data_IF_701207790909
#
_entry.id   IF_701207790909
#
_cell.length_a   1.000
_cell.length_b   1.000
_cell.length_c   1.000
_cell.angle_alpha   90.00
_cell.angle_beta   90.00
_cell.angle_gamma   90.00
#
_symmetry.space_group_name_H-M   'P 1'
#
loop_
_entity.id
_entity.type
_entity.pdbx_description
1 polymer ?
#
# COMPACT_ATOMS: atom_id res chain seq x y z
N UNK A 1 -4.00 -22.81 4.38
CA UNK A 1 -4.72 -21.82 3.55
C UNK A 1 -4.56 -20.75 2.63
N UNK A 2 -3.11 -20.36 2.03
CA UNK A 2 -2.90 -19.97 1.10
C UNK A 2 -3.31 -20.15 -0.28
N UNK A 3 -3.80 -21.84 -0.29
CA UNK A 3 -4.07 -22.75 -1.69
C UNK A 3 -5.55 -22.50 -1.38
N UNK A 4 -6.65 -22.16 -0.86
CA UNK A 4 -7.94 -22.50 -0.56
C UNK A 4 -8.43 -21.09 0.62
N UNK A 5 -8.56 -19.94 -0.28
CA UNK A 5 -9.79 -19.21 0.74
C UNK A 5 -9.88 -17.76 -0.09
N UNK A 6 -11.16 -17.66 0.28
CA UNK A 6 -12.12 -16.41 -0.41
C UNK A 6 -11.32 -15.00 0.62
N UNK A 7 -11.07 -13.90 -0.45
CA UNK A 7 -10.79 -12.86 0.00
C UNK A 7 -11.88 -11.88 -0.44
N UNK A 8 -11.87 -11.07 0.70
CA UNK A 8 -13.05 -9.82 0.30
C UNK A 8 -11.71 -8.31 0.58
N UNK A 9 -11.93 -7.83 -0.48
CA UNK A 9 -11.74 -6.52 -0.77
C UNK A 9 -12.00 -4.99 -0.06
N UNK A 10 -11.54 -4.24 1.06
CA UNK A 10 -12.45 -3.48 1.40
C UNK A 10 -11.34 -2.09 1.15
N UNK A 11 -12.06 -0.85 0.46
CA UNK A 11 -11.55 0.30 1.01
C UNK A 11 -11.72 0.62 2.30
N UNK A 12 -11.61 1.04 3.33
CA UNK A 12 -11.75 1.76 4.64
C UNK A 12 -12.84 2.89 4.08
N UNK A 13 -11.90 4.02 3.39
CA UNK A 13 -12.47 4.76 3.18
C UNK A 13 -14.25 5.07 2.36
N UNK A 14 -14.56 3.77 2.02
CA UNK A 14 -16.11 3.28 1.44
C UNK A 14 -16.66 3.13 2.47
N UNK A 15 -16.33 2.91 4.37
CA UNK A 15 -17.49 2.12 4.70
C UNK A 15 -17.94 3.05 5.97
N UNK A 16 -17.76 4.52 5.34
CA UNK A 16 -18.57 5.69 6.53
C UNK A 16 -20.16 5.54 6.32
N UNK A 17 -20.33 6.34 7.55
CA UNK A 17 -21.82 6.96 6.44
C UNK A 17 -21.83 7.35 5.26
N UNK A 18 -23.63 7.66 4.39
CA UNK A 18 -23.47 8.13 3.23
C UNK A 18 -22.91 9.38 3.24
N UNK A 19 -22.12 9.58 2.22
CA UNK A 19 -21.42 10.83 2.14
C UNK A 19 -20.05 11.39 2.84
N UNK A 20 -20.28 10.34 3.43
CA UNK A 20 -18.63 10.59 4.40
C UNK A 20 -17.44 10.08 4.58
N UNK A 21 -16.45 10.43 4.56
CA UNK A 21 -14.90 9.68 4.60
C UNK A 21 -15.06 8.19 5.50
N UNK A 22 -14.77 7.29 5.41
CA UNK A 22 -15.58 6.09 6.17
C UNK A 22 -13.40 6.14 6.81
N UNK A 23 -13.71 5.43 7.84
CA UNK A 23 -12.01 5.24 8.48
C UNK A 23 -11.83 3.73 9.04
N UNK A 24 -10.63 3.30 9.54
CA UNK A 24 -10.67 2.19 10.65
C UNK A 24 -11.29 1.52 11.22
N UNK A 25 -12.09 2.58 12.04
CA UNK A 25 -13.15 2.42 13.24
C UNK A 25 -14.38 1.55 12.39
N UNK A 26 -14.91 2.59 10.97
CA UNK A 26 -16.33 2.28 10.69
C UNK A 26 -15.86 1.01 9.88
N UNK A 27 -14.59 0.36 9.52
CA UNK A 27 -15.00 -0.96 8.59
C UNK A 27 -14.84 -1.92 10.15
N UNK A 28 -13.70 -1.55 11.08
CA UNK A 28 -13.89 -2.66 12.36
C UNK A 28 -15.62 -3.03 12.47
N UNK A 29 -16.37 -2.08 12.53
CA UNK A 29 -18.17 -2.21 13.22
C UNK A 29 -18.65 -3.38 11.70
N UNK A 30 -18.17 -3.59 11.08
CA UNK A 30 -18.58 -4.30 9.79
C UNK A 30 -17.87 -5.69 9.88
N UNK A 31 -17.06 -6.12 10.52
CA UNK A 31 -16.45 -7.16 10.26
C UNK A 31 -17.30 -8.87 10.44
N UNK A 32 -18.30 -8.36 11.64
CA UNK A 32 -19.12 -9.07 11.34
C UNK A 32 -19.89 -9.66 10.05
N UNK A 33 -20.30 -9.04 9.66
CA UNK A 33 -20.94 -8.94 8.31
C UNK A 33 -19.58 -9.65 7.31
N UNK A 34 -18.78 -8.80 7.15
CA UNK A 34 -17.58 -9.68 5.76
C UNK A 34 -17.64 -11.09 6.79
N UNK A 35 -17.15 -11.35 7.99
CA UNK A 35 -17.26 -13.01 8.54
C UNK A 35 -18.24 -14.08 8.39
N UNK A 36 -19.52 -13.30 8.06
CA UNK A 36 -20.97 -14.14 8.23
C UNK A 36 -21.02 -14.47 6.52
N UNK A 37 -20.51 -13.80 5.13
CA UNK A 37 -19.98 -14.62 4.15
C UNK A 37 -19.58 -15.51 3.90
N UNK A 38 -18.39 -16.06 4.85
CA UNK A 38 -17.58 -17.12 4.67
C UNK A 38 -16.32 -16.83 4.17
N UNK A 39 -15.74 -15.39 4.28
CA UNK A 39 -14.38 -15.03 3.42
C UNK A 39 -13.21 -15.49 4.48
N UNK A 40 -11.91 -15.85 4.30
CA UNK A 40 -11.00 -15.97 5.05
C UNK A 40 -9.88 -14.68 5.22
N UNK A 41 -9.80 -13.86 4.21
CA UNK A 41 -8.82 -12.58 4.15
C UNK A 41 -9.49 -11.65 4.09
N UNK A 42 -9.86 -10.65 4.99
CA UNK A 42 -9.63 -8.97 4.80
C UNK A 42 -8.84 -8.46 3.63
N UNK A 43 -8.53 -8.21 2.83
CA UNK A 43 -7.64 -7.41 1.90
C UNK A 43 -7.92 -6.12 2.04
N UNK A 44 -6.99 -5.14 2.59
CA UNK A 44 -6.92 -3.69 2.91
C UNK A 44 -5.70 -3.10 1.35
N UNK A 45 -6.41 -2.34 0.38
CA UNK A 45 -6.19 -1.84 -0.80
C UNK A 45 -4.84 -0.96 0.17
N UNK A 46 -3.76 0.22 0.00
CA UNK A 46 -2.74 1.19 0.80
C UNK A 46 -3.97 2.03 1.32
N UNK A 47 -3.48 1.62 2.78
CA UNK A 47 -3.95 2.83 3.61
C UNK A 47 -3.08 3.99 4.70
N UNK A 48 -2.22 4.03 3.43
CA UNK A 48 -0.86 4.96 3.61
C UNK A 48 -1.32 6.28 2.71
N UNK A 49 -0.41 7.39 4.47
CA UNK A 49 -1.06 8.68 3.27
C UNK A 49 -0.81 8.62 1.95
N UNK A 50 -1.98 9.58 1.51
CA UNK A 50 -2.14 10.02 -0.06
C UNK A 50 -1.25 11.51 -0.75
N UNK A 51 -0.99 11.28 -1.46
CA UNK A 51 0.21 12.42 -2.32
C UNK A 51 -0.88 13.65 -2.63
N UNK A 52 -0.57 14.99 -2.54
CA UNK A 52 -1.51 15.72 -3.32
C UNK A 52 -1.04 16.36 -5.02
N UNK A 53 0.00 16.56 -5.05
CA UNK A 53 0.83 16.82 -6.21
C UNK A 53 0.29 15.92 -7.36
N UNK A 54 -0.52 16.27 -8.23
CA UNK A 54 -1.13 15.73 -9.49
C UNK A 54 -2.19 14.38 -9.00
N UNK A 55 -2.52 15.10 -7.99
CA UNK A 55 -3.82 13.84 -7.08
C UNK A 55 -4.88 13.22 -8.05
N UNK A 56 -5.29 12.49 -8.55
CA UNK A 56 -6.13 11.91 -9.16
C UNK A 56 -7.92 12.21 -8.82
N UNK A 57 -8.99 13.05 -9.55
CA UNK A 57 -10.01 13.36 -9.33
C UNK A 57 -10.86 11.87 -9.47
N UNK A 58 -12.49 12.20 -8.91
CA UNK A 58 -13.24 11.12 -9.73
C UNK A 58 -13.22 10.59 -10.67
N UNK A 59 -13.54 9.02 -11.01
CA UNK A 59 -13.47 8.19 -12.09
C UNK A 59 -11.75 8.39 -12.59
N UNK A 60 -10.81 8.82 -11.57
CA UNK A 60 -9.50 8.63 -12.27
C UNK A 60 -9.46 9.82 -13.16
N UNK A 61 -9.69 10.83 -13.00
CA UNK A 61 -9.81 12.32 -13.81
C UNK A 61 -8.29 12.73 -13.25
N UNK A 62 -7.36 13.36 -14.51
CA UNK A 62 -6.51 13.90 -14.31
C UNK A 62 -6.87 15.14 -13.42
N UNK A 63 -7.16 16.15 -13.50
CA UNK A 63 -7.68 16.87 -12.64
C UNK A 63 -8.36 16.72 -11.26
N UNK A 64 -7.81 17.40 -9.83
CA UNK A 64 -8.81 16.31 -8.74
C UNK A 64 -9.23 17.86 -8.35
N UNK A 65 -10.70 17.97 -7.88
CA UNK A 65 -11.46 19.06 -6.64
C UNK A 65 -10.16 18.85 -5.41
N UNK A 66 -10.44 19.78 -4.88
CA UNK A 66 -10.09 20.01 -3.16
C UNK A 66 -10.49 19.16 -2.26
N UNK A 67 -11.60 18.56 -2.16
CA UNK A 67 -12.32 17.09 -2.08
C UNK A 67 -12.21 16.10 -2.36
N UNK A 68 -11.71 16.28 -3.34
CA UNK A 68 -11.19 14.43 -4.49
C UNK A 68 -9.89 13.78 -3.09
N UNK A 69 -10.22 12.88 -2.70
CA UNK A 69 -9.42 12.03 -1.74
C UNK A 69 -8.12 11.59 -2.63
N UNK A 70 -7.97 11.24 -3.72
CA UNK A 70 -6.56 10.94 -4.40
C UNK A 70 -6.85 9.00 -4.64
N UNK A 71 -6.26 8.79 -5.06
CA UNK A 71 -5.76 6.81 -5.59
C UNK A 71 -4.89 6.82 -4.13
N UNK A 72 -5.28 5.49 -3.64
CA UNK A 72 -4.60 5.01 -2.24
C UNK A 72 -3.12 4.79 -3.18
N UNK A 73 -2.83 4.39 -3.83
CA UNK A 73 -1.92 4.32 -4.76
C UNK A 73 -0.43 4.85 -4.95
N UNK A 74 -1.47 6.21 -4.50
CA UNK A 74 -0.31 7.22 -4.46
C UNK A 74 0.49 7.56 -3.85
N UNK A 75 1.01 6.54 -2.94
CA UNK A 75 1.40 6.73 -1.54
C UNK A 75 2.44 7.59 -1.14
N UNK A 76 2.41 8.65 -0.30
CA UNK A 76 3.36 9.46 0.28
C UNK A 76 2.69 10.70 0.94
N UNK A 77 3.00 11.20 1.61
CA UNK A 77 2.94 13.20 1.84
C UNK A 77 3.44 13.19 2.86
N UNK A 78 2.95 14.98 2.99
CA UNK A 78 3.77 15.34 4.50
C UNK A 78 3.51 14.67 6.21
N UNK A 79 2.19 13.58 5.72
CA UNK A 79 1.83 13.19 6.56
C UNK A 79 2.59 11.65 7.15
N UNK A 80 3.48 11.21 6.10
CA UNK A 80 4.18 10.24 5.71
C UNK A 80 4.23 9.51 4.87
N UNK A 81 4.97 8.09 4.70
CA UNK A 81 4.86 6.99 3.47
C UNK A 81 4.28 5.91 3.95
N UNK A 82 5.49 4.44 3.45
CA UNK A 82 4.33 3.36 3.64
C UNK A 82 4.36 3.02 4.79
N UNK A 83 4.90 3.55 5.79
CA UNK A 83 4.83 2.55 7.16
C UNK A 83 3.65 3.54 8.46
N UNK A 84 3.05 4.33 7.36
CA UNK A 84 2.14 5.47 8.06
C UNK A 84 0.36 4.83 7.72
N UNK A 85 0.09 5.32 8.53
CA UNK A 85 -1.73 5.31 7.86
C UNK A 85 -2.38 6.91 7.52
N UNK A 86 -2.57 6.78 6.71
CA UNK A 86 -3.46 8.41 6.42
C UNK A 86 -4.46 8.82 7.58
N UNK A 87 -4.10 9.94 7.45
CA UNK A 87 -4.84 10.83 9.08
C UNK A 87 -6.59 10.05 8.94
N UNK A 88 -6.78 10.56 7.80
CA UNK A 88 -8.70 10.67 7.76
C UNK A 88 -9.05 8.78 7.70
N UNK A 89 -8.18 8.15 7.36
CA UNK A 89 -8.22 6.30 7.95
C UNK A 89 -8.52 5.94 9.54
N UNK A 90 -7.03 6.95 9.97
CA UNK A 90 -7.04 6.74 11.94
C UNK A 90 -5.52 6.77 11.83
N UNK A 91 -5.35 6.30 13.19
CA UNK A 91 -4.24 5.76 13.82
C UNK A 91 -3.89 4.49 13.82
N UNK A 92 -2.80 3.83 14.04
CA UNK A 92 -2.04 2.61 14.45
C UNK A 92 -2.97 1.66 15.55
N UNK A 93 -3.29 2.11 16.63
CA UNK A 93 -4.16 1.89 17.67
C UNK A 93 -5.81 1.25 16.92
N UNK A 94 -6.04 2.54 16.14
CA UNK A 94 -7.18 2.15 15.26
C UNK A 94 -6.95 1.13 14.39
N UNK A 95 -5.90 0.78 13.66
CA UNK A 95 -5.81 -0.39 13.11
C UNK A 95 -5.35 -1.64 13.42
N UNK A 96 -4.78 -1.39 14.72
CA UNK A 96 -4.85 -3.01 15.36
C UNK A 96 -6.05 -3.06 16.24
N UNK A 97 -6.66 -2.29 16.80
CA UNK A 97 -8.32 -2.51 17.15
C UNK A 97 -8.58 -3.36 15.92
N UNK A 98 -9.11 -2.87 14.43
CA UNK A 98 -9.55 -3.82 13.51
C UNK A 98 -8.87 -4.90 13.21
N UNK A 99 -7.35 -5.39 13.50
CA UNK A 99 -6.76 -6.50 13.02
C UNK A 99 -6.84 -7.37 13.85
N UNK A 100 -7.51 -6.80 15.45
CA UNK A 100 -8.15 -7.67 16.56
C UNK A 100 -9.34 -8.36 16.33
N UNK A 101 -10.61 -7.66 15.72
CA UNK A 101 -11.81 -8.04 15.09
C UNK A 101 -11.64 -8.92 13.98
N UNK A 102 -10.95 -8.70 12.93
CA UNK A 102 -10.70 -9.55 12.02
C UNK A 102 -10.37 -10.92 12.61
N UNK A 103 -8.98 -11.07 13.41
CA UNK A 103 -8.58 -12.28 13.91
C UNK A 103 -9.54 -12.94 14.50
N UNK A 104 -10.53 -12.01 16.02
CA UNK A 104 -11.44 -12.82 16.61
C UNK A 104 -12.01 -13.69 16.04
N UNK A 105 -12.88 -13.34 14.57
CA UNK A 105 -13.84 -13.84 13.53
C UNK A 105 -13.07 -14.58 12.54
N UNK A 106 -11.59 -15.55 13.05
CA UNK A 106 -10.84 -16.60 12.39
C UNK A 106 -10.68 -16.25 10.96
N UNK A 107 -10.45 -14.51 10.82
CA UNK A 107 -9.84 -14.22 9.42
C UNK A 107 -8.71 -13.65 9.60
N UNK A 108 -8.17 -13.54 8.19
CA UNK A 108 -6.51 -12.91 8.29
C UNK A 108 -6.85 -11.56 7.91
N UNK A 109 -5.39 -10.79 7.76
CA UNK A 109 -5.48 -9.06 7.48
C UNK A 109 -4.27 -8.87 6.18
N UNK A 110 -4.58 -8.94 5.62
CA UNK A 110 -3.87 -8.83 4.07
C UNK A 110 -3.98 -7.03 4.04
N UNK A 111 -2.41 -6.87 3.78
CA UNK A 111 -2.09 -5.49 3.26
C UNK A 111 -1.70 -5.68 1.48
N UNK A 112 -2.01 -4.30 1.13
CA UNK A 112 -1.17 -3.91 -0.74
C UNK A 112 0.53 -3.39 0.34
N UNK A 113 1.33 -3.94 -0.69
CA UNK A 113 2.43 -3.76 -0.86
C UNK A 113 2.77 -3.28 -2.50
N UNK A 114 2.20 -1.80 -2.50
CA UNK A 114 2.55 -0.98 -3.53
C UNK A 114 4.24 -0.31 -3.10
N UNK A 115 4.78 -1.16 -4.16
CA UNK A 115 6.23 0.01 -4.31
C UNK A 115 6.51 0.90 -4.93
N UNK A 116 5.54 2.12 -4.91
CA UNK A 116 6.11 3.46 -5.29
C UNK A 116 5.35 4.41 -4.91
N UNK A 117 5.85 5.82 -4.76
CA UNK A 117 5.34 7.35 -4.48
C UNK A 117 4.61 8.08 -4.95
N UNK A 118 3.86 8.93 -4.43
CA UNK A 118 3.80 10.20 -4.71
C UNK A 118 4.87 11.30 -4.75
N UNK A 119 4.46 12.35 -5.91
CA UNK A 119 5.56 13.14 -5.86
C UNK A 119 6.22 14.00 -3.97
N UNK A 120 4.84 13.89 -3.34
CA UNK A 120 5.13 14.46 -2.05
C UNK A 120 5.62 13.17 -1.10
N UNK A 121 5.89 12.03 -1.64
CA UNK A 121 6.34 11.34 -0.80
C UNK A 121 7.62 11.60 -0.21
N UNK A 122 7.87 11.67 1.66
CA UNK A 122 9.60 11.66 1.90
C UNK A 122 10.54 11.18 1.37
N UNK A 123 10.88 9.99 0.64
CA UNK A 123 11.57 9.43 0.05
C UNK A 123 12.17 10.38 -1.38
N UNK A 124 11.27 11.48 -1.78
CA UNK A 124 11.43 11.70 -3.26
C UNK A 124 12.65 13.18 -2.23
N UNK A 125 12.66 13.59 -2.20
CA UNK A 125 13.43 14.98 -1.08
C UNK A 125 14.76 13.94 -0.22
N UNK A 126 14.23 12.94 0.37
CA UNK A 126 15.38 12.28 1.47
C UNK A 126 16.43 10.96 0.59
N UNK A 127 16.14 11.01 -0.33
CA UNK A 127 16.48 9.76 -1.77
C UNK A 127 16.18 10.10 -3.16
N UNK A 128 16.81 11.06 -3.68
CA UNK A 128 16.24 11.31 -5.09
C UNK A 128 17.02 10.37 -5.87
N UNK A 129 17.93 9.61 -5.37
CA UNK A 129 18.35 8.28 -6.19
C UNK A 129 18.10 7.37 -6.40
N UNK A 130 17.02 7.69 -5.72
CA UNK A 130 15.74 6.21 -5.56
C UNK A 130 15.01 6.12 -6.94
N UNK A 131 14.94 7.10 -7.93
CA UNK A 131 14.09 7.48 -8.68
C UNK A 131 14.87 7.93 -9.71
N UNK A 132 14.67 7.02 -10.91
CA UNK A 132 14.85 7.94 -12.48
C UNK A 132 14.22 9.11 -12.76
N UNK A 133 15.77 10.10 -13.35
CA UNK A 133 15.49 11.49 -13.72
C UNK A 133 15.32 11.73 -15.13
N UNK A 134 13.93 12.74 -15.69
CA UNK A 134 14.57 12.83 -17.17
C UNK A 134 15.66 13.66 -17.67
N UNK A 135 15.85 14.01 -18.80
CA UNK A 135 17.29 14.47 -19.09
C UNK A 135 17.13 16.30 -18.39
N UNK A 136 15.64 16.59 -18.35
CA UNK A 136 15.23 18.18 -17.39
C UNK A 136 15.66 17.96 -15.96
N UNK A 137 16.17 16.90 -15.50
CA UNK A 137 16.01 16.87 -14.38
C UNK A 137 14.69 16.63 -13.59
N UNK A 138 13.20 16.02 -14.13
CA UNK A 138 12.05 16.14 -14.01
C UNK A 138 12.62 14.43 -13.16
N UNK A 139 11.59 13.59 -12.07
CA UNK A 139 11.04 12.41 -11.91
C UNK A 139 10.55 12.27 -13.03
N UNK A 140 10.73 10.82 -13.26
CA UNK A 140 9.92 10.25 -14.16
C UNK A 140 8.68 9.59 -13.49
N UNK A 141 7.38 9.68 -14.03
CA UNK A 141 6.52 8.94 -13.68
C UNK A 141 5.92 7.82 -13.98
N UNK A 142 5.05 7.27 -13.56
CA UNK A 142 4.85 5.80 -14.21
C UNK A 142 4.01 5.82 -15.19
N UNK A 143 3.66 5.30 -16.25
CA UNK A 143 3.46 5.11 -17.89
C UNK A 143 2.91 3.70 -18.17
N UNK A 144 1.50 3.86 -18.72
CA UNK A 144 1.47 2.59 -19.50
C UNK A 144 0.53 2.76 -20.60
N UNK A 145 0.90 3.67 -21.59
CA UNK A 145 0.54 4.12 -22.46
C UNK A 145 -0.70 3.51 -23.00
N UNK A 146 -2.17 4.38 -23.49
CA UNK A 146 -1.83 5.58 -23.44
C UNK A 146 -1.95 6.75 -21.97
N UNK A 147 -1.82 5.52 -21.07
CA UNK A 147 -2.62 5.60 -19.79
C UNK A 147 -0.80 6.21 -19.12
N UNK A 148 -1.22 7.76 -18.09
CA UNK A 148 -0.22 8.15 -17.48
C UNK A 148 -0.82 8.32 -16.02
N UNK A 149 0.19 7.74 -15.03
CA UNK A 149 -0.06 8.47 -13.66
C UNK A 149 0.84 9.34 -12.98
N UNK A 150 0.69 10.56 -13.30
CA UNK A 150 1.16 11.25 -12.54
C UNK A 150 1.71 11.75 -11.22
N UNK A 151 0.65 11.00 -10.39
CA UNK A 151 0.66 10.58 -9.15
C UNK A 151 1.56 9.84 -8.41
N UNK A 152 2.52 9.27 -9.56
CA UNK A 152 3.29 7.94 -9.31
C UNK A 152 4.01 7.86 -9.97
N UNK A 153 5.57 7.91 -8.83
CA UNK A 153 6.55 7.99 -9.07
C UNK A 153 7.50 6.46 -8.76
N UNK A 154 7.51 5.55 -9.68
CA UNK A 154 8.42 4.31 -9.96
C UNK A 154 9.58 4.37 -8.88
N UNK A 155 9.55 3.71 -7.91
CA UNK A 155 11.14 3.38 -7.29
C UNK A 155 12.35 2.71 -8.44
N UNK A 156 13.33 3.00 -8.62
CA UNK A 156 14.80 2.55 -9.26
C UNK A 156 14.83 1.29 -8.47
N UNK A 157 14.77 0.06 -8.80
CA UNK A 157 15.49 -0.95 -8.30
C UNK A 157 16.90 -1.49 -8.53
N UNK A 158 17.41 -0.72 -10.34
CA UNK A 158 18.97 -0.46 -10.67
C UNK A 158 19.48 0.28 -9.94
N UNK A 159 19.05 1.34 -9.33
CA UNK A 159 20.30 2.09 -8.94
C UNK A 159 21.00 2.45 -8.67
N UNK A 160 21.95 2.73 -8.44
CA UNK A 160 23.35 2.53 -7.66
C UNK A 160 23.49 2.53 -5.98
N UNK A 161 22.47 3.22 -5.20
CA UNK A 161 22.08 2.72 -4.44
C UNK A 161 20.74 1.72 -4.02
N UNK A 162 20.97 0.59 -5.02
CA UNK A 162 20.05 -0.39 -4.61
C UNK A 162 20.21 -1.11 -2.92
N UNK A 163 21.16 -1.37 -3.15
CA UNK A 163 21.66 -2.27 -1.46
C UNK A 163 20.53 -1.02 -0.32
N UNK A 164 20.48 0.11 -0.32
CA UNK A 164 19.98 0.92 0.86
C UNK A 164 17.68 1.22 0.05
N UNK A 165 17.73 0.74 -0.99
CA UNK A 165 16.79 1.20 -1.30
C UNK A 165 15.71 -0.40 -1.17
N UNK A 166 16.74 -1.56 -1.40
CA UNK A 166 16.18 -2.84 -1.11
C UNK A 166 16.30 -2.95 0.31
N UNK A 167 17.05 -2.82 1.54
CA UNK A 167 16.58 -3.00 2.78
C UNK A 167 15.74 -1.94 3.26
N UNK A 168 15.63 -0.63 2.67
CA UNK A 168 14.40 0.37 3.17
C UNK A 168 12.82 -0.29 2.61
N UNK A 169 12.86 -1.01 1.10
CA UNK A 169 11.60 -2.11 1.55
C UNK A 169 11.11 -3.34 2.56
N UNK A 170 12.17 -3.71 2.49
CA UNK A 170 12.29 -5.27 3.77
C UNK A 170 11.98 -4.11 4.86
N UNK A 171 12.79 -3.45 6.02
CA UNK A 171 12.07 -2.31 6.93
C UNK A 171 10.42 -1.95 6.55
N UNK A 172 9.61 -1.81 5.61
CA UNK A 172 8.65 -1.93 5.19
C UNK A 172 7.61 -3.19 6.00
N UNK A 173 8.07 -3.60 5.32
CA UNK A 173 7.38 -5.49 5.61
C UNK A 173 7.92 -5.88 6.97
N UNK A 174 9.04 -5.75 7.66
CA UNK A 174 9.05 -5.83 9.13
C UNK A 174 8.36 -4.83 9.74
N UNK A 175 8.03 -3.43 9.33
CA UNK A 175 7.26 -2.91 10.70
C UNK A 175 5.58 -3.17 10.07
N UNK A 176 5.35 -3.53 9.05
CA UNK A 176 3.73 -4.56 9.15
C UNK A 176 3.70 -5.65 10.10
N UNK A 177 4.77 -6.83 9.56
CA UNK A 177 5.40 -7.61 10.36
C UNK A 177 5.10 -7.68 11.73
N UNK A 178 5.97 -6.78 11.91
CA UNK A 178 6.01 -5.95 14.11
C UNK A 178 4.27 -6.08 14.39
N UNK A 179 3.49 -5.16 13.53
CA UNK A 179 2.41 -5.13 13.73
C UNK A 179 1.16 -6.26 13.82
N UNK A 180 1.54 -7.32 13.10
CA UNK A 180 0.81 -8.83 13.04
C UNK A 180 0.29 -8.84 11.56
N UNK A 181 0.58 -8.33 10.55
CA UNK A 181 0.43 -8.67 9.64
C UNK A 181 1.19 -9.42 8.77
N UNK A 182 0.53 -10.86 8.40
CA UNK A 182 1.20 -11.88 8.06
C UNK A 182 0.96 -12.36 6.05
N UNK A 183 0.24 -11.39 5.81
CA UNK A 183 -0.04 -11.57 4.16
C UNK A 183 -0.06 -10.03 3.16
N UNK A 184 0.66 -10.10 2.23
CA UNK A 184 0.83 -9.12 1.74
C UNK A 184 0.24 -9.50 0.12
N UNK A 185 -0.43 -8.59 -0.24
CA UNK A 185 -0.78 -8.46 -1.85
C UNK A 185 0.31 -7.70 -2.62
N UNK A 186 0.73 -7.96 -3.35
CA UNK A 186 2.07 -7.28 -4.20
C UNK A 186 1.75 -6.71 -5.38
N UNK A 187 1.05 -5.12 -5.38
CA UNK A 187 0.99 -4.49 -6.52
C UNK A 187 2.05 -4.67 -7.62
N UNK A 188 1.77 -4.70 -8.66
CA UNK A 188 2.75 -4.74 -10.03
C UNK A 188 3.87 -5.73 -9.90
N UNK A 189 4.14 -6.30 -9.50
CA UNK A 189 5.22 -7.80 -9.13
C UNK A 189 6.05 -7.16 -10.18
N UNK A 190 5.94 -7.59 -11.61
CA UNK A 190 6.72 -7.41 -12.54
C UNK A 190 7.50 -6.48 -13.27
N UNK A 191 6.71 -5.44 -12.40
CA UNK A 191 7.47 -3.98 -12.94
C UNK A 191 8.66 -3.81 -12.12
N UNK A 192 9.42 -4.74 -11.19
CA UNK A 192 10.44 -4.81 -10.41
C UNK A 192 11.56 -5.97 -10.92
N UNK A 193 12.60 -5.85 -10.81
CA UNK A 193 13.84 -7.09 -10.81
C UNK A 193 13.27 -8.06 -10.28
N UNK A 194 13.57 -9.64 -10.53
CA UNK A 194 13.41 -10.46 -10.10
C UNK A 194 14.50 -10.60 -9.33
N UNK A 195 15.55 -10.15 -9.43
CA UNK A 195 16.77 -10.66 -8.30
C UNK A 195 15.88 -9.77 -6.84
N UNK A 196 15.46 -8.82 -7.21
CA UNK A 196 15.11 -8.20 -5.51
C UNK A 196 14.01 -9.00 -5.39
N UNK A 197 13.40 -9.35 -6.08
CA UNK A 197 12.24 -10.60 -5.34
C UNK A 197 12.43 -11.37 -4.76
N UNK A 198 13.69 -12.37 -5.22
CA UNK A 198 14.54 -13.26 -4.98
C UNK A 198 15.00 -13.09 -3.64
N UNK A 199 15.97 -12.09 -3.84
CA UNK A 199 16.66 -11.57 -2.19
C UNK A 199 15.79 -11.23 -1.02
N UNK A 200 14.29 -10.52 -1.48
CA UNK A 200 13.70 -10.42 -0.39
C UNK A 200 12.97 -11.17 0.26
N UNK A 201 11.94 -12.49 -0.43
CA UNK A 201 11.10 -13.57 -0.03
C UNK A 201 12.23 -14.25 0.53
N UNK A 202 13.37 -14.38 0.12
CA UNK A 202 14.37 -15.34 0.82
C UNK A 202 14.56 -14.91 2.56
N UNK A 203 15.13 -13.91 2.16
CA UNK A 203 15.43 -12.77 3.65
C UNK A 203 14.15 -12.92 4.65
N UNK A 204 12.33 -12.43 4.05
CA UNK A 204 11.44 -12.57 4.60
C UNK A 204 11.47 -14.31 5.19
N UNK A 205 11.55 -14.57 4.88
CA UNK A 205 11.27 -16.66 4.72
C UNK A 205 12.28 -16.99 6.01
N UNK A 206 13.21 -16.55 5.85
CA UNK A 206 14.08 -16.74 6.67
C UNK A 206 13.87 -16.51 8.58
N UNK A 207 13.23 -15.54 8.60
CA UNK A 207 12.85 -14.94 10.12
C UNK A 207 11.30 -14.82 10.05
N UNK A 208 10.47 -15.01 9.12
CA UNK A 208 8.80 -14.86 8.85
C UNK A 208 8.40 -15.75 7.95
N UNK A 209 8.56 -17.42 7.74
CA UNK A 209 8.12 -18.85 7.23
C UNK A 209 6.40 -18.36 7.18
N UNK A 210 5.96 -17.56 7.85
CA UNK A 210 4.17 -17.45 7.74
C UNK A 210 3.65 -16.68 7.18
N UNK A 211 4.85 -15.43 6.53
CA UNK A 211 4.31 -14.68 5.63
C UNK A 211 3.84 -15.31 4.53
N UNK A 212 3.07 -14.68 3.73
CA UNK A 212 2.57 -15.02 2.50
C UNK A 212 2.25 -13.54 1.92
N UNK A 213 3.20 -13.99 0.35
CA UNK A 213 2.65 -12.97 -0.49
C UNK A 213 2.07 -13.32 -1.58
N UNK A 214 0.86 -12.57 -1.98
CA UNK A 214 0.18 -13.22 -3.42
C UNK A 214 0.39 -11.97 -4.47
N UNK A 215 1.02 -12.07 -5.28
CA UNK A 215 1.51 -11.15 -6.75
C UNK A 215 -0.11 -10.88 -7.08
N UNK A 216 -0.34 -9.74 -7.74
CA UNK A 216 -0.99 -9.49 -8.91
C UNK A 216 -0.55 -9.75 -9.92
N UNK A 217 -1.70 -10.62 -10.86
CA UNK A 217 -1.43 -11.57 -11.96
C UNK A 217 -2.00 -10.52 -13.09
#
# INVERSE_FOLDING_TARGET
RAAVGGWYEAFPRSWGSPGAHGTLCDLATKIDYIASMGFDVLYLPPIHPIGQSFRKGKNNSVEADAEDVGSPWGIGSTAGGHTDIHPDLGTLDDFQALRRAVSERGMELALDLALQCSPDHPWVTAHPEWFRHRADGSIRYAENPPKKYQDIYPLDFETEAWQELWHAVREILEFWISQGVRIFRVDNPHTKPFDFWEWLLADVRRTHPDVLFLAEA
#
